data_IF_787494480542
#
_entry.id   IF_787494480542
#
_cell.length_a   1.000
_cell.length_b   1.000
_cell.length_c   1.000
_cell.angle_alpha   90.00
_cell.angle_beta   90.00
_cell.angle_gamma   90.00
#
_symmetry.space_group_name_H-M   'P 1'
#
loop_
_entity.id
_entity.type
_entity.pdbx_description
1 polymer ?
#
# COMPACT_ATOMS: atom_id res chain seq x y z
N UNK A 1 21.91 18.39 -22.35
CA UNK A 1 21.02 18.56 -23.41
C UNK A 1 21.32 18.28 -25.10
N UNK A 2 21.60 18.72 -25.90
CA UNK A 2 21.96 19.22 -26.99
C UNK A 2 23.06 18.35 -27.21
N UNK A 3 24.18 17.54 -26.47
CA UNK A 3 25.03 16.64 -26.65
C UNK A 3 24.33 15.19 -26.74
N UNK A 4 23.53 15.23 -25.65
CA UNK A 4 22.78 14.02 -25.24
C UNK A 4 22.06 13.47 -26.74
N UNK A 5 21.05 14.76 -26.68
CA UNK A 5 20.12 14.41 -28.40
C UNK A 5 20.91 14.01 -29.36
N UNK A 6 22.25 15.06 -29.95
CA UNK A 6 23.18 14.68 -30.90
C UNK A 6 23.23 13.29 -31.20
N UNK A 7 24.35 12.38 -29.86
CA UNK A 7 24.32 11.16 -29.85
C UNK A 7 23.22 10.04 -30.16
N UNK A 8 22.24 10.53 -30.02
CA UNK A 8 20.94 9.41 -30.54
C UNK A 8 20.90 9.52 -31.90
N UNK A 9 20.88 10.88 -32.10
CA UNK A 9 21.22 11.10 -33.37
C UNK A 9 21.81 10.31 -34.30
N UNK A 10 23.44 10.71 -33.85
CA UNK A 10 24.73 9.51 -34.60
C UNK A 10 24.46 8.46 -33.86
N UNK A 11 23.71 7.75 -33.55
CA UNK A 11 23.86 6.07 -32.96
C UNK A 11 22.69 5.82 -33.26
N UNK A 12 21.83 6.25 -34.24
CA UNK A 12 20.31 5.24 -34.42
C UNK A 12 19.81 4.11 -33.97
N UNK A 13 21.17 2.87 -34.35
CA UNK A 13 21.06 1.71 -33.48
C UNK A 13 20.97 1.55 -32.45
N UNK A 14 21.63 2.08 -31.68
CA UNK A 14 21.68 2.41 -30.28
C UNK A 14 20.40 2.72 -29.79
N UNK A 15 19.89 3.88 -30.04
CA UNK A 15 18.33 4.59 -29.84
C UNK A 15 17.15 3.46 -29.81
N UNK A 16 17.05 2.65 -31.00
CA UNK A 16 16.59 1.80 -31.06
C UNK A 16 16.09 0.25 -30.56
N UNK A 17 17.76 -0.05 -30.06
CA UNK A 17 17.81 -1.21 -28.73
C UNK A 17 17.11 -0.30 -27.77
N UNK A 18 17.61 0.54 -27.32
CA UNK A 18 16.87 1.16 -26.15
C UNK A 18 15.37 1.31 -26.29
N UNK A 19 14.61 1.72 -27.61
CA UNK A 19 13.38 1.64 -27.37
C UNK A 19 12.75 0.69 -27.24
N UNK A 20 13.59 -0.35 -28.15
CA UNK A 20 13.03 -2.02 -27.75
C UNK A 20 13.03 -2.46 -26.76
N UNK A 21 14.38 -2.22 -25.66
CA UNK A 21 14.28 -2.46 -24.52
C UNK A 21 13.04 -2.31 -23.77
N UNK A 22 12.99 -0.39 -24.01
CA UNK A 22 12.04 -0.18 -22.72
C UNK A 22 10.54 -0.74 -23.19
N UNK A 23 10.39 -1.14 -24.14
CA UNK A 23 9.51 -1.94 -24.83
C UNK A 23 8.51 -2.92 -24.45
N UNK A 24 10.03 -4.03 -24.25
CA UNK A 24 10.03 -5.27 -23.94
C UNK A 24 9.29 -5.74 -22.16
N UNK A 25 10.30 -4.50 -21.79
CA UNK A 25 10.29 -4.30 -20.35
C UNK A 25 9.22 -3.97 -19.61
N UNK A 26 8.23 -3.22 -20.67
CA UNK A 26 7.08 -2.34 -20.20
C UNK A 26 5.79 -3.89 -20.57
N UNK A 27 6.09 -4.42 -21.40
CA UNK A 27 5.12 -5.75 -21.88
C UNK A 27 5.19 -6.61 -20.97
N UNK A 28 6.42 -6.79 -20.40
CA UNK A 28 6.85 -7.80 -19.75
C UNK A 28 6.48 -7.51 -17.93
N UNK A 29 6.23 -5.94 -17.78
CA UNK A 29 5.52 -5.28 -16.58
C UNK A 29 4.10 -5.26 -16.43
N UNK A 30 3.27 -5.32 -17.95
CA UNK A 30 2.32 -5.28 -18.03
C UNK A 30 0.94 -6.47 -17.43
N UNK A 31 1.98 -7.82 -18.54
CA UNK A 31 1.33 -8.99 -18.10
C UNK A 31 1.74 -9.54 -16.32
N UNK A 32 2.60 -9.13 -16.14
CA UNK A 32 3.04 -9.67 -14.72
C UNK A 32 2.31 -8.79 -13.23
N UNK A 33 1.85 -7.34 -13.95
CA UNK A 33 0.72 -6.42 -12.94
C UNK A 33 0.25 -6.75 -12.08
N UNK A 34 -0.13 -6.86 -10.87
CA UNK A 34 -1.36 -7.48 -10.33
C UNK A 34 -2.48 -6.35 -10.45
N UNK A 35 -3.36 -6.77 -10.57
CA UNK A 35 -4.57 -5.75 -11.47
C UNK A 35 -5.55 -5.85 -9.86
N UNK A 36 -5.81 -4.92 -9.37
CA UNK A 36 -7.12 -4.78 -7.90
C UNK A 36 -7.74 -3.84 -8.53
N UNK A 37 -9.45 -4.33 -8.11
CA UNK A 37 -10.42 -3.73 -8.64
C UNK A 37 -10.43 -2.47 -7.41
N UNK A 38 -10.51 -2.89 -6.39
CA UNK A 38 -9.96 -1.67 -4.77
C UNK A 38 -8.93 -1.98 -4.17
N UNK A 39 -8.03 -0.84 -4.37
CA UNK A 39 -7.19 -0.75 -3.15
C UNK A 39 -7.13 -1.48 -2.15
N UNK A 40 -6.07 -2.67 -1.67
CA UNK A 40 -5.95 -3.08 -0.26
C UNK A 40 -5.77 -2.23 0.71
N UNK A 41 -6.91 -1.28 1.28
CA UNK A 41 -6.45 -0.48 2.06
C UNK A 41 -6.93 -1.35 3.48
N UNK A 42 -5.80 -1.74 4.28
CA UNK A 42 -6.35 -2.26 5.65
C UNK A 42 -6.04 -1.12 6.53
N UNK A 43 -6.60 -0.75 7.31
CA UNK A 43 -6.86 0.28 8.42
C UNK A 43 -6.35 -0.40 9.29
N UNK A 44 -5.22 -0.06 10.00
CA UNK A 44 -4.64 0.00 11.25
C UNK A 44 -5.55 -0.39 12.33
N UNK A 45 -6.58 -1.44 12.53
CA UNK A 45 -7.67 -2.21 13.38
C UNK A 45 -7.24 -3.21 14.24
N UNK A 46 -7.59 -2.98 15.76
CA UNK A 46 -7.51 -4.31 16.39
C UNK A 46 -8.83 -3.94 17.11
N UNK A 47 -9.50 -6.05 17.04
CA UNK A 47 -10.14 -6.03 17.49
C UNK A 47 -10.33 -6.87 19.27
N UNK A 48 -10.56 -5.66 20.59
CA UNK A 48 -10.43 -6.34 21.52
C UNK A 48 -12.07 -7.07 22.09
N UNK A 49 -12.14 -8.48 22.63
CA UNK A 49 -13.11 -8.80 22.65
C UNK A 49 -12.86 -9.20 24.34
N UNK A 50 -13.96 -8.70 25.44
CA UNK A 50 -14.20 -9.21 26.63
C UNK A 50 -15.54 -9.58 27.19
N UNK A 51 -15.94 -11.43 27.53
CA UNK A 51 -16.88 -11.50 27.80
C UNK A 51 -17.18 -11.35 29.10
N UNK A 52 -18.54 -10.36 29.65
CA UNK A 52 -18.62 -10.35 31.01
C UNK A 52 -20.17 -10.95 31.16
N UNK A 53 -20.37 -11.81 31.98
CA UNK A 53 -22.08 -12.18 31.96
C UNK A 53 -22.91 -12.00 33.26
N UNK A 54 -21.73 -11.00 34.20
CA UNK A 54 -22.48 -10.59 35.46
C UNK A 54 -22.73 -9.24 36.01
N UNK A 55 -22.35 -8.03 34.84
CA UNK A 55 -22.28 -6.84 35.32
C UNK A 55 -23.48 -6.62 34.44
N UNK A 56 -24.36 -5.22 34.47
CA UNK A 56 -25.44 -4.15 34.10
C UNK A 56 -24.28 -3.64 32.57
N UNK A 57 -24.93 -3.06 31.44
CA UNK A 57 -24.43 -2.41 30.86
C UNK A 57 -23.37 -1.32 30.91
N UNK A 58 -24.05 -0.82 31.82
CA UNK A 58 -23.33 0.87 32.71
C UNK A 58 -21.99 0.24 33.30
N UNK A 59 -22.03 -1.06 34.25
CA UNK A 59 -20.75 -1.25 35.15
C UNK A 59 -19.54 -1.35 33.93
N UNK A 60 -20.16 -2.33 32.82
CA UNK A 60 -19.47 -3.17 32.11
C UNK A 60 -18.57 -1.86 31.15
N UNK A 61 -18.93 -0.79 30.73
CA UNK A 61 -18.70 0.83 30.09
C UNK A 61 -17.64 1.42 31.22
N UNK A 62 -18.19 1.44 32.74
CA UNK A 62 -17.11 2.05 33.29
C UNK A 62 -15.59 1.54 33.77
N UNK A 63 -16.26 -0.10 34.25
CA UNK A 63 -15.42 -0.79 34.44
C UNK A 63 -14.43 -1.55 33.46
N UNK A 64 -14.42 -1.81 32.69
CA UNK A 64 -14.05 -2.21 31.41
C UNK A 64 -13.81 -1.72 30.01
N UNK A 65 -14.60 -1.47 29.52
CA UNK A 65 -14.12 -0.51 28.01
C UNK A 65 -13.44 0.73 28.46
N UNK A 66 -14.29 2.05 29.49
CA UNK A 66 -13.55 2.99 29.81
C UNK A 66 -11.68 2.93 30.26
N UNK A 67 -11.31 1.41 30.62
CA UNK A 67 -10.26 1.34 31.39
C UNK A 67 -9.59 0.79 29.97
N UNK A 68 -9.70 0.35 29.10
CA UNK A 68 -9.07 -0.63 28.09
C UNK A 68 -8.55 0.62 27.43
N UNK A 69 -10.04 1.30 26.94
CA UNK A 69 -9.20 2.78 26.17
C UNK A 69 -8.67 3.87 26.78
N UNK A 70 -8.53 4.42 27.88
CA UNK A 70 -7.87 4.96 28.77
C UNK A 70 -5.89 4.42 28.72
N UNK A 71 -6.28 3.35 28.61
CA UNK A 71 -4.73 2.88 28.68
C UNK A 71 -4.37 3.17 27.28
N UNK A 72 -5.23 2.41 26.12
CA UNK A 72 -5.13 2.53 24.30
C UNK A 72 -4.58 4.20 24.16
N UNK A 73 -5.42 5.26 24.34
CA UNK A 73 -5.50 6.34 24.09
C UNK A 73 -4.28 6.87 24.35
N UNK A 74 -3.35 6.83 24.72
CA UNK A 74 -1.71 6.93 24.67
C UNK A 74 -0.66 5.99 23.46
N UNK A 75 -1.47 5.31 22.49
CA UNK A 75 -0.10 4.93 21.48
C UNK A 75 -0.90 5.50 20.37
#
# INVERSE_FOLDING_TARGET
MKKIIGWFIDNHVSANLMMLFVLAAGIITVMTMKVEVFPDITPDKIAITVVDTGASPAEIEESIVNRIEERISGL
#
